data_IF_169207553309
#
_entry.id   IF_169207553309
#
_cell.length_a   1.000
_cell.length_b   1.000
_cell.length_c   1.000
_cell.angle_alpha   90.00
_cell.angle_beta   90.00
_cell.angle_gamma   90.00
#
_symmetry.space_group_name_H-M   'P 1'
#
loop_
_entity.id
_entity.type
_entity.pdbx_description
1 polymer ?
#
# COMPACT_ATOMS: atom_id res chain seq x y z
N UNK A 1 -6.19 -10.75 -17.38
CA UNK A 1 -4.78 -11.28 -17.00
C UNK A 1 -4.14 -10.06 -18.73
N UNK A 2 -3.60 -10.83 -19.97
CA UNK A 2 -3.15 -10.03 -20.69
C UNK A 2 -3.92 -8.70 -21.24
N UNK A 3 -5.32 -8.32 -21.17
CA UNK A 3 -6.20 -7.43 -21.45
C UNK A 3 -5.92 -6.37 -20.06
N UNK A 4 -5.76 -6.97 -18.89
CA UNK A 4 -5.35 -5.81 -17.96
C UNK A 4 -4.17 -5.11 -18.41
N UNK A 5 -3.09 -6.61 -18.55
CA UNK A 5 -1.82 -6.01 -18.65
C UNK A 5 -2.19 -5.00 -19.99
N UNK A 6 -2.48 -5.10 -21.03
CA UNK A 6 -2.74 -3.97 -21.72
C UNK A 6 -3.39 -2.83 -21.82
N UNK A 7 -4.34 -3.12 -21.16
CA UNK A 7 -5.41 -2.04 -20.60
C UNK A 7 -4.22 -0.88 -19.19
N UNK A 8 -3.70 -1.01 -18.41
CA UNK A 8 -2.29 -0.37 -17.74
C UNK A 8 -1.10 0.40 -18.99
N UNK A 9 -0.93 -0.68 -20.01
CA UNK A 9 -0.05 0.09 -20.96
C UNK A 9 -0.38 1.27 -21.59
N UNK A 10 -1.59 0.48 -22.49
CA UNK A 10 -2.38 1.35 -23.43
C UNK A 10 -4.06 1.64 -23.33
N UNK A 11 -4.09 2.05 -22.33
CA UNK A 11 -5.92 2.43 -22.09
C UNK A 11 -6.24 2.89 -23.28
N UNK A 12 -5.85 4.19 -24.46
CA UNK A 12 -6.27 4.37 -25.15
C UNK A 12 -6.81 3.07 -26.44
N UNK A 13 -5.75 2.72 -26.99
CA UNK A 13 -5.43 1.85 -27.33
C UNK A 13 -6.76 0.66 -27.64
N UNK A 14 -6.49 0.06 -26.22
CA UNK A 14 -7.67 -0.88 -25.70
C UNK A 14 -9.08 -0.14 -26.14
N UNK A 15 -9.48 1.20 -25.80
CA UNK A 15 -10.96 1.54 -25.75
C UNK A 15 -10.70 1.54 -27.39
N UNK A 16 -10.03 2.29 -28.51
CA UNK A 16 -10.42 2.43 -29.86
C UNK A 16 -10.47 0.95 -30.01
N UNK A 17 -9.50 -0.22 -29.78
CA UNK A 17 -10.18 -1.33 -30.08
C UNK A 17 -11.47 -1.83 -29.75
N UNK A 18 -11.69 -1.74 -28.42
CA UNK A 18 -12.78 -2.00 -28.24
C UNK A 18 -13.84 -1.40 -28.68
N UNK A 19 -14.42 0.37 -29.33
CA UNK A 19 -15.05 0.99 -30.25
C UNK A 19 -15.06 0.04 -32.01
N UNK A 20 -13.93 -0.11 -32.78
CA UNK A 20 -13.78 -1.34 -33.56
C UNK A 20 -14.79 -2.34 -33.70
N UNK A 21 -15.17 -3.14 -32.46
CA UNK A 21 -15.61 -4.68 -32.31
C UNK A 21 -16.64 -4.57 -31.03
N UNK A 22 -17.16 -3.34 -30.58
CA UNK A 22 -18.24 -2.85 -29.97
C UNK A 22 -18.71 -1.38 -30.10
N UNK A 23 -18.95 -1.03 -31.00
CA UNK A 23 -19.45 0.54 -31.70
C UNK A 23 -21.04 0.60 -30.58
N UNK A 24 -21.47 -0.63 -30.44
CA UNK A 24 -22.80 -0.35 -29.38
C UNK A 24 -22.80 0.13 -28.25
N UNK A 25 -21.61 -0.49 -27.09
CA UNK A 25 -20.84 -0.18 -26.28
C UNK A 25 -20.10 1.32 -26.24
N UNK A 26 -19.55 1.32 -27.26
CA UNK A 26 -18.95 2.43 -27.24
C UNK A 26 -19.32 3.78 -27.61
N UNK A 27 -20.88 3.82 -27.51
CA UNK A 27 -21.72 5.30 -27.73
C UNK A 27 -22.25 5.54 -26.66
N UNK A 28 -22.27 4.04 -24.94
CA UNK A 28 -22.63 4.67 -23.72
C UNK A 28 -21.52 5.19 -22.94
N UNK A 29 -22.04 5.68 -21.64
CA UNK A 29 -20.96 5.42 -20.33
C UNK A 29 -20.24 4.78 -20.06
N UNK A 30 -20.07 3.15 -20.42
CA UNK A 30 -19.55 2.37 -19.86
C UNK A 30 -17.92 2.77 -20.85
N UNK A 31 -17.91 3.50 -21.45
CA UNK A 31 -16.72 3.40 -21.73
C UNK A 31 -16.03 4.40 -21.16
N UNK A 32 -15.95 5.58 -20.21
CA UNK A 32 -15.35 6.14 -18.85
C UNK A 32 -14.87 5.26 -18.32
N UNK A 33 -15.41 3.72 -17.42
CA UNK A 33 -14.73 3.33 -17.06
C UNK A 33 -14.14 2.26 -17.47
N UNK A 34 -12.67 2.50 -17.23
CA UNK A 34 -11.95 1.22 -17.85
C UNK A 34 -11.91 -0.36 -17.26
N UNK A 35 -12.37 -0.59 -16.23
CA UNK A 35 -12.82 -1.54 -15.91
C UNK A 35 -14.02 -2.14 -16.40
N UNK A 36 -15.23 -1.32 -17.10
CA UNK A 36 -16.04 -1.91 -17.77
C UNK A 36 -15.60 -2.11 -19.25
N UNK A 37 -14.52 -1.26 -20.03
CA UNK A 37 -13.92 -1.84 -20.85
C UNK A 37 -12.86 -2.91 -20.94
N UNK A 38 -12.21 -3.77 -19.60
CA UNK A 38 -11.55 -4.74 -19.80
C UNK A 38 -12.56 -5.85 -19.73
N UNK A 39 -13.69 -5.63 -18.98
CA UNK A 39 -14.72 -7.00 -18.90
C UNK A 39 -15.39 -6.80 -20.15
N UNK A 40 -15.79 -5.54 -21.30
CA UNK A 40 -16.23 -5.98 -22.47
C UNK A 40 -15.40 -6.89 -23.19
N UNK A 41 -14.07 -6.12 -23.65
CA UNK A 41 -13.07 -6.74 -24.27
C UNK A 41 -12.75 -8.95 -24.14
N UNK A 42 -12.87 -8.74 -22.45
CA UNK A 42 -12.45 -10.34 -21.94
C UNK A 42 -13.80 -10.92 -22.70
N UNK A 43 -14.93 -10.36 -22.47
CA UNK A 43 -16.13 -11.07 -23.04
C UNK A 43 -15.97 -11.42 -24.90
N UNK A 44 -15.72 -10.18 -25.53
CA UNK A 44 -15.68 -10.42 -26.76
C UNK A 44 -14.23 -11.30 -27.21
N UNK A 45 -13.02 -11.65 -26.14
CA UNK A 45 -12.04 -12.23 -26.78
C UNK A 45 -12.50 -13.60 -26.04
N UNK A 46 -13.17 -13.96 -25.50
CA UNK A 46 -13.67 -15.08 -25.09
C UNK A 46 -14.84 -15.84 -25.95
N UNK A 47 -15.45 -15.10 -26.04
CA UNK A 47 -17.19 -15.41 -27.06
C UNK A 47 -16.84 -15.00 -28.21
N UNK A 48 -15.95 -14.27 -28.85
CA UNK A 48 -16.13 -13.92 -30.16
C UNK A 48 -17.21 -13.15 -30.27
N UNK A 49 -18.29 -12.42 -29.33
CA UNK A 49 -19.74 -11.96 -29.66
C UNK A 49 -19.14 -10.57 -28.75
N UNK A 50 -19.50 -9.48 -29.25
CA UNK A 50 -19.80 -7.97 -28.63
C UNK A 50 -20.33 -8.11 -27.43
N UNK A 51 -19.60 -7.03 -26.52
CA UNK A 51 -20.29 -7.01 -24.97
C UNK A 51 -21.85 -6.53 -25.28
N UNK A 52 -21.81 -5.39 -25.78
CA UNK A 52 -23.39 -4.97 -26.29
C UNK A 52 -24.22 -6.29 -26.49
N UNK A 53 -24.05 -7.38 -27.54
CA UNK A 53 -24.77 -8.49 -27.81
C UNK A 53 -25.18 -9.05 -26.48
N UNK A 54 -24.68 -9.21 -25.26
CA UNK A 54 -24.91 -10.25 -24.53
C UNK A 54 -26.17 -9.19 -23.40
N UNK A 55 -25.87 -8.13 -24.06
CA UNK A 55 -26.93 -6.91 -23.34
C UNK A 55 -28.24 -7.10 -24.14
N UNK A 56 -28.77 -8.35 -24.47
CA UNK A 56 -30.00 -8.62 -24.68
C UNK A 56 -30.54 -7.27 -24.46
N UNK A 57 -31.79 -6.71 -24.73
CA UNK A 57 -32.78 -5.84 -23.93
C UNK A 57 -33.16 -7.17 -23.26
N UNK A 58 -33.32 -7.11 -21.90
CA UNK A 58 -33.90 -7.94 -20.87
C UNK A 58 -34.77 -6.10 -20.79
N UNK A 59 -35.72 -6.00 -21.43
CA UNK A 59 -36.66 -5.40 -21.17
C UNK A 59 -37.77 -6.14 -19.92
N UNK A 60 -37.77 -5.45 -19.04
CA UNK A 60 -37.62 -5.66 -17.59
C UNK A 60 -37.63 -7.18 -17.62
N UNK A 61 -36.76 -8.02 -17.03
CA UNK A 61 -37.28 -9.60 -16.70
C UNK A 61 -38.42 -9.75 -15.35
N UNK A 62 -39.44 -9.77 -16.52
CA UNK A 62 -40.59 -9.68 -15.28
C UNK A 62 -40.17 -10.76 -14.05
N UNK A 63 -40.05 -10.47 -12.95
CA UNK A 63 -39.96 -10.90 -11.67
C UNK A 63 -40.77 -12.35 -11.42
N UNK A 64 -40.11 -13.43 -11.27
CA UNK A 64 -41.38 -14.06 -11.01
C UNK A 64 -42.07 -14.59 -9.82
N UNK A 65 -41.55 -13.34 -8.96
CA UNK A 65 -42.56 -12.86 -7.83
C UNK A 65 -42.80 -11.71 -7.61
N UNK A 66 -43.97 -10.97 -7.20
CA UNK A 66 -44.58 -10.06 -6.94
C UNK A 66 -43.77 -9.34 -5.26
N UNK A 67 -42.89 -8.34 -5.82
CA UNK A 67 -42.39 -7.34 -4.98
C UNK A 67 -42.68 -6.23 -4.68
N UNK A 68 -42.90 -5.67 -3.54
CA UNK A 68 -43.20 -4.16 -3.20
C UNK A 68 -41.62 -3.46 -2.87
N UNK A 69 -40.78 -2.65 -3.55
CA UNK A 69 -39.49 -1.87 -3.19
C UNK A 69 -40.32 -0.84 -1.82
N UNK A 70 -39.46 -1.17 -0.67
CA UNK A 70 -39.38 0.16 0.60
C UNK A 70 -38.04 0.52 0.42
N UNK A 71 -38.21 2.30 0.30
CA UNK A 71 -37.35 2.89 0.42
C UNK A 71 -37.41 3.58 1.98
N UNK A 72 -36.19 3.51 2.16
CA UNK A 72 -35.49 4.36 3.77
C UNK A 72 -35.25 5.66 3.71
N UNK A 73 -35.48 6.49 3.85
CA UNK A 73 -35.09 7.64 3.38
C UNK A 73 -35.25 8.66 4.97
N UNK A 74 -33.79 9.32 5.14
CA UNK A 74 -33.83 10.58 6.30
C UNK A 74 -33.13 12.07 5.44
N UNK A 75 -33.48 12.82 6.42
CA UNK A 75 -32.60 13.98 6.37
C UNK A 75 -30.92 14.14 6.23
N UNK A 76 -30.42 14.65 5.26
CA UNK A 76 -28.64 14.21 4.93
C UNK A 76 -27.69 14.25 6.26
N UNK A 77 -28.23 15.60 6.99
CA UNK A 77 -27.24 15.67 8.38
C UNK A 77 -27.44 14.55 9.25
N UNK A 78 -28.73 13.73 9.37
CA UNK A 78 -28.97 13.10 10.35
C UNK A 78 -28.49 11.49 10.13
N UNK A 79 -28.37 10.96 8.38
CA UNK A 79 -27.93 10.08 7.84
C UNK A 79 -26.16 10.46 8.33
N UNK A 80 -25.59 11.32 8.20
CA UNK A 80 -23.76 11.07 8.20
C UNK A 80 -23.83 11.86 9.71
N UNK A 81 -24.76 12.41 10.53
CA UNK A 81 -24.47 11.92 12.46
C UNK A 81 -24.51 10.80 12.42
N UNK A 82 -25.09 9.75 12.44
CA UNK A 82 -25.32 8.50 12.44
C UNK A 82 -24.59 7.34 12.06
N UNK A 83 -23.99 7.59 10.74
CA UNK A 83 -22.58 7.47 10.25
C UNK A 83 -21.61 7.28 10.77
N UNK A 84 -21.57 8.30 11.20
CA UNK A 84 -20.07 8.95 12.28
C UNK A 84 -20.69 8.20 13.76
N UNK A 85 -21.26 8.31 14.34
CA UNK A 85 -21.77 7.38 15.61
C UNK A 85 -21.22 6.20 15.42
N UNK A 86 -21.39 5.20 14.33
CA UNK A 86 -21.36 3.92 13.92
C UNK A 86 -20.24 3.70 13.69
N UNK A 87 -19.19 4.57 12.99
CA UNK A 87 -17.58 3.99 12.50
C UNK A 87 -17.22 4.68 14.47
N UNK A 88 -17.51 5.11 15.26
CA UNK A 88 -16.89 5.56 16.95
C UNK A 88 -17.16 4.25 17.23
N UNK A 89 -18.56 3.61 17.39
CA UNK A 89 -19.05 2.46 17.99
C UNK A 89 -18.03 1.37 17.05
N UNK A 90 -17.47 1.04 15.87
CA UNK A 90 -17.17 0.19 15.29
C UNK A 90 -15.56 0.05 15.96
N UNK A 91 -14.72 1.34 15.96
CA UNK A 91 -13.93 1.34 16.49
C UNK A 91 -13.54 0.85 17.93
N UNK A 92 -14.59 1.18 18.75
CA UNK A 92 -14.45 1.47 20.11
C UNK A 92 -15.28 -0.55 20.44
N UNK A 93 -15.87 -1.20 19.53
CA UNK A 93 -16.02 -2.63 20.07
C UNK A 93 -15.01 -3.28 19.03
N UNK A 94 -13.77 -2.56 18.49
CA UNK A 94 -12.49 -3.45 18.35
C UNK A 94 -11.81 -3.70 16.64
N UNK A 95 -12.65 -3.16 15.77
CA UNK A 95 -12.03 -3.26 14.25
C UNK A 95 -11.01 -2.95 14.16
N UNK A 96 -9.95 -2.38 14.88
CA UNK A 96 -8.69 -2.36 14.47
C UNK A 96 -7.90 -3.93 15.06
N UNK A 97 -8.44 -4.33 15.96
CA UNK A 97 -8.33 -5.67 16.12
C UNK A 97 -8.36 -7.31 15.65
N UNK A 98 -9.66 -6.77 15.11
CA UNK A 98 -10.42 -7.30 14.08
C UNK A 98 -9.59 -7.48 12.53
N UNK A 99 -9.49 -6.95 12.07
CA UNK A 99 -8.43 -6.49 10.79
C UNK A 99 -6.94 -6.79 11.04
N UNK A 100 -6.47 -6.57 12.13
CA UNK A 100 -5.18 -7.57 12.79
C UNK A 100 -4.72 -8.57 12.84
N UNK A 101 -6.34 -8.90 13.51
CA UNK A 101 -6.14 -10.56 13.15
C UNK A 101 -6.61 -11.43 11.85
N UNK A 102 -6.91 -10.80 10.80
CA UNK A 102 -7.27 -10.88 9.80
C UNK A 102 -6.78 -10.74 8.83
N UNK A 103 -5.52 -9.72 9.17
CA UNK A 103 -4.08 -9.37 8.35
C UNK A 103 -3.20 -10.48 8.64
N UNK A 104 -3.45 -10.72 9.44
CA UNK A 104 -1.77 -11.67 10.08
C UNK A 104 -1.87 -13.36 10.37
N UNK A 105 -3.27 -13.63 10.66
CA UNK A 105 -3.97 -14.40 11.10
C UNK A 105 -5.03 -15.48 9.87
N UNK A 106 -4.57 -15.36 8.71
CA UNK A 106 -5.28 -16.20 7.53
C UNK A 106 -5.80 -15.57 6.06
N UNK A 107 -5.30 -14.47 6.29
CA UNK A 107 -5.76 -13.17 5.15
C UNK A 107 -7.00 -13.02 4.67
N UNK A 108 -7.24 -11.74 4.15
CA UNK A 108 -8.16 -10.99 3.48
C UNK A 108 -8.06 -11.16 2.23
N UNK A 109 -8.99 -11.44 1.34
CA UNK A 109 -9.48 -11.66 -0.01
C UNK A 109 -9.16 -10.46 -0.57
N UNK A 110 -8.64 -10.07 -1.96
CA UNK A 110 -8.90 -9.11 -2.64
C UNK A 110 -10.22 -8.33 -2.43
N UNK A 111 -11.46 -8.55 -2.89
CA UNK A 111 -12.51 -7.49 -2.24
C UNK A 111 -12.93 -7.62 -1.00
N UNK A 112 -12.72 -8.16 0.14
CA UNK A 112 -13.06 -8.17 1.73
C UNK A 112 -12.07 -6.87 2.26
N UNK A 113 -10.48 -6.47 1.31
CA UNK A 113 -9.95 -5.97 2.15
C UNK A 113 -10.30 -4.12 1.48
N UNK A 114 -11.12 -4.27 0.31
CA UNK A 114 -11.80 -3.39 -0.14
C UNK A 114 -13.05 -2.82 0.36
N UNK A 115 -13.47 -3.44 1.51
CA UNK A 115 -14.58 -2.94 2.14
C UNK A 115 -14.93 -1.53 2.89
N UNK A 116 -15.32 -0.93 2.93
CA UNK A 116 -15.40 0.35 3.89
C UNK A 116 -14.95 0.26 5.10
N UNK A 117 -13.85 0.91 6.22
CA UNK A 117 -13.85 0.44 7.01
C UNK A 117 -12.20 0.03 7.17
N UNK A 118 -12.29 -1.53 6.34
CA UNK A 118 -11.25 -2.34 6.30
C UNK A 118 -10.36 -1.93 5.65
N UNK A 119 -10.07 -1.08 4.31
CA UNK A 119 -9.28 -0.65 3.53
C UNK A 119 -8.46 0.14 4.52
N UNK A 120 -9.28 1.45 5.15
CA UNK A 120 -8.74 2.44 5.84
C UNK A 120 -7.84 2.22 7.12
N UNK A 121 -8.04 0.78 7.75
CA UNK A 121 -7.55 0.08 8.78
C UNK A 121 -6.22 -0.38 8.03
N UNK A 122 -6.32 -1.25 7.47
CA UNK A 122 -5.55 -2.01 7.03
C UNK A 122 -4.70 -1.01 6.27
N UNK A 123 -4.44 -0.02 5.32
CA UNK A 123 -3.37 1.01 4.96
C UNK A 123 -3.05 1.61 6.24
N UNK A 124 -3.31 1.61 7.08
CA UNK A 124 -2.94 2.25 8.30
C UNK A 124 -2.07 1.73 9.15
N UNK A 125 -2.53 0.06 9.16
CA UNK A 125 -1.40 -0.97 9.74
C UNK A 125 -0.28 -1.55 9.02
N UNK A 126 -0.59 -1.40 7.71
CA UNK A 126 0.57 -1.44 6.90
C UNK A 126 1.73 -0.89 7.35
N UNK A 127 2.57 -1.95 7.56
CA UNK A 127 4.11 -1.41 8.11
C UNK A 127 4.98 -0.99 6.84
N UNK A 128 4.89 0.44 6.88
CA UNK A 128 6.20 0.38 5.48
C UNK A 128 7.56 -0.22 5.91
N UNK A 129 8.17 -0.68 5.33
CA UNK A 129 9.32 -1.47 4.99
C UNK A 129 10.01 -0.52 4.25
N UNK A 130 11.16 0.63 4.84
CA UNK A 130 12.09 1.08 3.98
C UNK A 130 12.41 0.34 3.26
N UNK A 131 12.77 0.38 2.10
CA UNK A 131 13.60 -0.46 1.12
C UNK A 131 15.19 0.45 1.71
N UNK A 132 15.12 1.74 1.50
CA UNK A 132 16.41 2.37 1.98
C UNK A 132 16.55 2.70 3.48
N UNK A 133 17.04 3.36 4.21
CA UNK A 133 17.30 3.88 5.53
C UNK A 133 18.40 4.59 5.80
N UNK A 134 18.75 5.97 5.93
CA UNK A 134 20.19 6.59 6.02
C UNK A 134 19.48 7.10 7.58
N UNK A 135 20.71 5.99 8.76
CA UNK A 135 20.35 6.30 10.00
C UNK A 135 21.80 7.37 10.75
N UNK A 136 21.28 8.22 11.33
CA UNK A 136 22.92 9.37 11.91
C UNK A 136 22.92 8.30 13.21
N UNK A 137 24.67 8.10 12.83
CA UNK A 137 25.33 7.41 14.44
C UNK A 137 26.23 7.73 14.82
N UNK A 138 25.97 9.15 15.00
CA UNK A 138 27.20 10.17 15.62
C UNK A 138 27.14 10.00 16.75
N UNK A 139 26.57 8.82 17.91
CA UNK A 139 26.11 8.68 19.23
C UNK A 139 25.93 9.60 19.80
N UNK A 140 25.44 9.69 21.32
CA UNK A 140 25.23 10.37 22.21
C UNK A 140 25.57 10.13 24.08
N UNK A 141 26.11 10.88 24.25
CA UNK A 141 27.01 10.62 25.71
C UNK A 141 26.63 11.80 26.70
N UNK A 142 27.07 11.65 27.95
CA UNK A 142 26.46 12.41 28.97
C UNK A 142 27.46 13.82 28.73
N UNK A 143 29.03 13.39 28.08
CA UNK A 143 29.73 14.59 28.07
C UNK A 143 29.21 15.46 27.09
N UNK A 144 28.43 15.34 26.34
CA UNK A 144 28.07 16.27 25.27
C UNK A 144 26.60 16.77 25.42
N UNK A 145 26.01 15.83 26.65
CA UNK A 145 24.66 16.47 27.00
C UNK A 145 25.03 17.97 27.91
N UNK A 146 26.15 17.65 28.66
CA UNK A 146 26.90 19.21 29.01
C UNK A 146 27.31 20.12 27.97
N UNK A 147 28.25 19.44 26.97
CA UNK A 147 28.09 20.90 25.98
C UNK A 147 26.98 21.40 25.38
N UNK A 148 25.90 20.71 25.82
CA UNK A 148 24.49 21.26 25.09
C UNK A 148 24.94 20.79 23.74
N UNK A 149 25.11 19.87 22.93
CA UNK A 149 25.02 18.90 22.49
C UNK A 149 24.60 17.70 22.44
N UNK A 150 23.11 17.81 21.78
CA UNK A 150 22.43 16.43 21.89
C UNK A 150 22.58 15.73 20.40
N UNK A 151 23.37 14.55 20.91
CA UNK A 151 23.27 13.52 19.82
C UNK A 151 22.41 12.78 19.12
N UNK A 152 22.54 11.84 18.06
CA UNK A 152 21.57 11.28 17.58
C UNK A 152 21.81 9.29 18.14
N UNK A 153 21.76 8.69 17.54
CA UNK A 153 21.53 7.18 17.68
C UNK A 153 23.31 6.82 17.74
N UNK A 154 23.38 5.52 19.08
CA UNK A 154 24.69 4.74 18.42
C UNK A 154 24.90 4.34 17.70
N UNK A 155 25.68 3.19 17.49
CA UNK A 155 25.58 2.43 16.18
C UNK A 155 24.94 1.45 16.51
N UNK A 156 24.88 0.60 17.58
CA UNK A 156 23.77 -0.28 18.37
C UNK A 156 22.03 0.01 17.85
N UNK A 157 22.04 0.89 18.43
CA UNK A 157 20.10 1.62 18.29
C UNK A 157 20.11 1.75 16.87
N UNK A 158 20.88 2.28 16.18
CA UNK A 158 20.98 2.15 14.69
C UNK A 158 20.40 1.33 13.70
N UNK A 159 21.34 -0.44 14.69
CA UNK A 159 21.75 -1.51 13.79
C UNK A 159 19.87 -2.16 14.42
N UNK A 160 19.56 -1.72 15.43
CA UNK A 160 18.28 -2.29 16.43
C UNK A 160 17.35 -2.08 15.73
N UNK A 161 16.81 -0.52 15.38
CA UNK A 161 16.19 0.40 14.58
C UNK A 161 15.68 -0.11 13.16
N UNK A 162 17.12 -0.39 12.48
CA UNK A 162 17.21 -1.38 11.17
C UNK A 162 16.95 -2.22 11.02
N UNK A 163 16.59 -3.06 12.29
CA UNK A 163 16.21 -4.68 11.73
C UNK A 163 14.92 -4.27 12.34
N UNK A 164 14.54 -3.80 13.54
CA UNK A 164 13.14 -3.75 14.15
C UNK A 164 12.23 -2.78 12.70
N UNK A 165 12.44 -2.17 11.91
CA UNK A 165 11.86 -1.44 11.02
C UNK A 165 11.66 -2.67 9.62
N UNK A 166 12.59 -3.24 9.65
CA UNK A 166 12.61 -4.36 8.56
C UNK A 166 13.03 -3.97 7.53
N UNK A 167 14.08 -3.14 7.83
CA UNK A 167 15.27 -1.42 6.96
C UNK A 167 15.70 -2.65 5.71
N UNK A 168 16.14 -2.64 4.24
CA UNK A 168 16.29 -3.89 3.58
C UNK A 168 17.67 -3.35 3.10
N UNK A 169 18.30 -2.02 2.97
CA UNK A 169 19.43 -1.49 3.11
C UNK A 169 19.22 -0.04 3.93
N UNK A 170 20.33 -0.41 5.00
CA UNK A 170 21.20 0.26 5.96
C UNK A 170 22.32 1.21 5.77
N UNK A 171 22.26 2.53 5.87
CA UNK A 171 23.60 3.50 5.43
C UNK A 171 23.56 4.29 6.46
N UNK A 172 24.93 3.83 7.19
CA UNK A 172 24.88 5.02 8.58
C UNK A 172 25.29 6.48 8.16
N UNK A 173 25.07 7.84 8.81
CA UNK A 173 25.55 8.69 8.58
C UNK A 173 25.92 9.53 9.76
N UNK A 174 26.37 10.75 9.77
CA UNK A 174 26.55 11.58 10.25
C UNK A 174 27.72 11.08 11.04
N UNK A 175 28.84 10.15 11.05
CA UNK A 175 29.87 10.07 11.04
C UNK A 175 31.19 10.62 10.61
N UNK A 176 32.19 11.06 11.56
CA UNK A 176 33.23 11.51 11.02
C UNK A 176 33.41 13.35 10.68
N UNK A 177 31.62 14.08 11.12
CA UNK A 177 31.10 15.20 10.80
C UNK A 177 32.26 16.22 11.50
N UNK A 178 32.65 15.93 12.79
CA UNK A 178 33.46 16.76 13.78
C UNK A 178 34.31 15.76 14.57
N UNK A 179 35.56 16.66 14.94
CA UNK A 179 36.55 16.24 16.19
C UNK A 179 36.37 15.44 17.01
N UNK A 180 35.18 15.88 17.67
CA UNK A 180 34.20 15.13 18.78
C UNK A 180 33.48 14.41 19.38
N UNK A 181 32.69 13.81 17.55
CA UNK A 181 31.13 13.63 17.55
C UNK A 181 31.56 12.89 16.67
N UNK A 182 32.14 10.76 16.94
CA UNK A 182 32.04 10.34 15.60
C UNK A 182 32.24 8.93 16.33
N UNK A 183 31.02 8.15 15.93
CA UNK A 183 31.45 6.69 16.29
C UNK A 183 31.89 5.74 15.29
N UNK A 184 32.96 4.83 15.06
CA UNK A 184 32.97 4.52 13.77
C UNK A 184 31.99 3.37 13.44
N UNK A 185 31.55 3.76 11.31
CA UNK A 185 30.88 3.09 10.63
C UNK A 185 31.42 1.63 10.83
N UNK A 186 32.46 1.12 11.02
CA UNK A 186 33.19 -0.27 11.56
C UNK A 186 32.27 -1.10 12.35
N UNK A 187 31.81 -0.48 13.44
CA UNK A 187 31.47 -0.82 14.78
C UNK A 187 29.72 -1.11 14.24
N UNK A 188 29.20 -0.17 13.59
CA UNK A 188 28.19 -0.57 13.08
C UNK A 188 28.15 -1.86 11.61
N UNK A 189 29.09 -1.96 11.04
CA UNK A 189 29.16 -3.22 9.82
C UNK A 189 29.25 -4.21 10.98
N UNK A 190 30.46 -4.20 11.52
CA UNK A 190 30.59 -5.45 12.54
C UNK A 190 29.66 -6.05 13.34
N UNK A 191 28.80 -4.77 14.06
CA UNK A 191 27.59 -5.41 14.73
C UNK A 191 26.65 -5.89 13.81
N UNK A 192 26.26 -5.23 12.91
CA UNK A 192 25.27 -5.69 11.88
C UNK A 192 25.62 -6.95 11.67
N UNK A 193 26.68 -7.19 11.04
CA UNK A 193 27.38 -8.46 10.82
C UNK A 193 27.27 -9.90 11.66
N UNK A 194 27.43 -9.46 12.91
CA UNK A 194 27.33 -10.44 14.33
C UNK A 194 25.84 -10.39 14.12
N UNK A 195 25.16 -9.45 14.11
CA UNK A 195 23.31 -10.40 15.15
C UNK A 195 22.22 -9.97 13.95
N UNK A 196 22.21 -9.25 12.36
CA UNK A 196 21.61 -9.33 11.69
C UNK A 196 22.34 -9.67 10.35
N UNK A 197 22.68 -10.87 10.24
CA UNK A 197 23.74 -10.99 8.49
C UNK A 197 23.09 -10.73 7.65
N UNK A 198 22.02 -11.18 7.47
CA UNK A 198 20.92 -10.93 6.12
C UNK A 198 20.37 -9.83 5.91
N UNK A 199 20.97 -8.63 6.14
CA UNK A 199 20.86 -7.23 6.58
C UNK A 199 21.62 -6.93 5.39
N UNK A 200 21.46 -5.54 4.36
CA UNK A 200 22.23 -5.50 3.63
C UNK A 200 23.10 -3.76 4.09
N UNK A 201 23.74 -3.64 3.94
CA UNK A 201 24.63 -2.53 4.14
C UNK A 201 25.20 -1.63 3.02
N UNK A 202 25.44 -0.07 3.53
CA UNK A 202 26.16 0.41 2.44
C UNK A 202 26.72 1.57 3.18
N UNK A 203 28.03 1.66 2.78
CA UNK A 203 29.04 2.66 3.85
C UNK A 203 29.85 3.32 3.40
N UNK A 204 29.30 5.12 3.33
CA UNK A 204 30.12 6.33 2.37
C UNK A 204 30.90 6.37 2.96
N UNK A 205 32.06 6.49 2.05
CA UNK A 205 33.11 6.98 2.51
C UNK A 205 34.12 8.09 1.11
N UNK A 206 34.61 9.07 2.06
CA UNK A 206 35.24 10.12 1.32
C UNK A 206 36.46 9.55 -0.07
N UNK A 207 36.61 8.48 0.06
CA UNK A 207 37.24 8.20 -1.47
C UNK A 207 36.67 6.51 -1.89
N UNK A 208 35.36 6.63 -1.53
CA UNK A 208 34.90 5.23 -2.43
C UNK A 208 33.55 4.85 -1.11
N UNK A 209 32.42 3.85 -2.20
CA UNK A 209 31.54 3.35 -1.45
C UNK A 209 31.59 1.80 -1.11
N UNK A 210 31.54 1.56 -0.17
CA UNK A 210 31.62 -0.01 0.39
C UNK A 210 30.20 -0.49 0.61
N UNK A 211 30.09 -1.81 -0.32
CA UNK A 211 28.72 -2.40 -0.36
C UNK A 211 29.15 -3.96 0.57
N UNK A 212 28.15 -4.36 1.86
CA UNK A 212 28.51 -4.85 2.00
C UNK A 212 27.15 -5.68 1.60
N UNK A 213 27.51 -6.87 1.37
CA UNK A 213 26.33 -7.68 0.62
C UNK A 213 26.67 -8.78 0.99
N UNK A 214 25.83 -10.04 1.77
CA UNK A 214 26.12 -11.21 2.08
C UNK A 214 24.69 -11.93 1.13
#
# INVERSE_FOLDING_TARGET
REIEEWALRDPEGLRARLAEVDPEFARGEGMGNLRRVVRAMEVYRLTGKPFSSFQVKRGRQRSLYRYAGVVLTMPREELYRRIDLRVDEMFSAGLVEEVRGLLYGGGLSRTASQALGYREVIERLKQHRPDVAMLPINGHDWKRLHENCIGNMTYREAADLAEAADIDVTIPMHYGMFKNNHEPPGHFVDYMLEFYPTRRIQVMARYGNYTYLK
#
